data_IF_839182679665
#
_entry.id   IF_839182679665
#
_cell.length_a   1.000
_cell.length_b   1.000
_cell.length_c   1.000
_cell.angle_alpha   90.00
_cell.angle_beta   90.00
_cell.angle_gamma   90.00
#
_symmetry.space_group_name_H-M   'P 1'
#
loop_
_entity.id
_entity.type
_entity.pdbx_description
1 polymer ?
#
# COMPACT_ATOMS: atom_id res chain seq x y z
N UNK A 1 -86.89 12.71 40.86
CA UNK A 1 -86.30 11.76 40.38
C UNK A 1 -85.42 11.93 39.04
N UNK A 2 -84.34 11.38 39.04
CA UNK A 2 -83.00 11.28 38.31
C UNK A 2 -82.75 11.81 37.27
N UNK A 3 -81.92 11.86 36.64
CA UNK A 3 -80.26 12.19 37.51
C UNK A 3 -79.20 12.78 36.05
N UNK A 4 -78.22 13.21 36.35
CA UNK A 4 -77.22 13.80 35.59
C UNK A 4 -76.96 13.20 33.73
N UNK A 5 -76.64 13.48 33.08
CA UNK A 5 -76.00 13.23 31.82
C UNK A 5 -75.02 14.19 31.36
N UNK A 6 -74.22 14.78 32.00
CA UNK A 6 -73.19 15.95 31.35
C UNK A 6 -71.87 15.24 30.95
N UNK A 7 -72.52 13.77 30.89
CA UNK A 7 -71.10 12.98 30.00
C UNK A 7 -71.49 12.89 28.45
N UNK A 8 -72.65 13.52 27.83
CA UNK A 8 -72.76 13.32 26.29
C UNK A 8 -72.06 14.46 25.86
N UNK A 9 -71.85 15.50 26.22
CA UNK A 9 -71.19 16.94 25.61
C UNK A 9 -69.69 16.80 25.70
N UNK A 10 -68.96 16.25 26.59
CA UNK A 10 -67.41 16.38 26.60
C UNK A 10 -67.15 14.94 25.60
N UNK A 11 -67.82 14.54 25.02
CA UNK A 11 -67.72 13.17 23.71
C UNK A 11 -67.53 14.02 22.48
N UNK A 12 -68.25 15.31 22.08
CA UNK A 12 -68.34 15.77 21.14
C UNK A 12 -67.14 16.64 20.57
N UNK A 13 -66.51 17.21 21.70
CA UNK A 13 -65.25 18.08 21.49
C UNK A 13 -63.72 17.13 22.16
N UNK A 14 -64.04 15.63 21.57
CA UNK A 14 -62.61 15.22 21.49
C UNK A 14 -62.36 14.53 20.11
N UNK A 15 -63.24 14.94 19.60
CA UNK A 15 -63.10 15.04 17.36
C UNK A 15 -62.38 16.05 16.81
N UNK A 16 -61.06 16.54 17.66
CA UNK A 16 -60.63 17.70 17.25
C UNK A 16 -59.18 17.51 17.05
N UNK A 17 -58.60 16.56 17.58
CA UNK A 17 -56.93 16.51 17.76
C UNK A 17 -56.25 14.71 17.25
N UNK A 18 -55.93 15.01 15.75
CA UNK A 18 -54.84 14.41 15.35
C UNK A 18 -55.13 13.07 15.41
N UNK A 19 -55.68 12.68 14.29
CA UNK A 19 -55.38 10.87 13.71
C UNK A 19 -53.57 10.83 14.38
N UNK A 20 -53.79 9.84 15.65
CA UNK A 20 -52.25 9.20 15.29
C UNK A 20 -51.54 8.57 14.56
N UNK A 21 -50.95 8.77 13.76
CA UNK A 21 -50.15 7.87 12.40
C UNK A 21 -49.37 7.12 13.31
N UNK A 22 -49.15 5.92 13.66
CA UNK A 22 -47.97 5.70 14.36
C UNK A 22 -47.43 5.12 13.14
N UNK A 23 -45.80 6.18 12.89
CA UNK A 23 -44.92 5.73 11.67
C UNK A 23 -44.21 4.64 12.46
N UNK A 24 -44.42 3.39 11.68
CA UNK A 24 -43.31 1.88 12.33
C UNK A 24 -41.62 2.41 12.46
N UNK A 25 -41.11 2.69 13.37
CA UNK A 25 -40.03 3.12 13.41
C UNK A 25 -38.99 2.06 12.63
N UNK A 26 -38.57 2.96 11.57
CA UNK A 26 -37.80 2.42 10.59
C UNK A 26 -36.38 2.57 11.06
N UNK A 27 -35.78 1.58 11.26
CA UNK A 27 -34.80 0.90 12.24
C UNK A 27 -33.58 1.97 11.00
N UNK A 28 -32.96 3.25 11.31
CA UNK A 28 -32.50 4.52 10.72
C UNK A 28 -31.24 3.41 10.68
N UNK A 29 -30.94 3.12 9.25
CA UNK A 29 -29.78 2.55 8.40
C UNK A 29 -29.12 3.91 8.98
N UNK A 30 -27.72 3.51 9.78
CA UNK A 30 -26.67 3.75 9.77
C UNK A 30 -26.07 4.13 8.38
N UNK A 31 -25.84 5.57 8.09
CA UNK A 31 -25.13 6.00 6.76
C UNK A 31 -23.49 5.95 6.50
N UNK A 32 -22.97 5.29 6.84
CA UNK A 32 -21.54 4.97 7.11
C UNK A 32 -20.83 5.38 5.82
N UNK A 33 -21.25 5.58 4.70
CA UNK A 33 -20.91 5.99 3.37
C UNK A 33 -19.83 7.01 3.56
N UNK A 34 -20.03 8.46 3.92
CA UNK A 34 -18.99 9.23 4.44
C UNK A 34 -17.61 8.76 4.81
N UNK A 35 -17.86 7.85 6.16
CA UNK A 35 -16.73 7.44 7.23
C UNK A 35 -16.57 6.05 5.62
N UNK A 36 -16.72 5.48 5.17
CA UNK A 36 -15.88 5.02 3.86
C UNK A 36 -15.13 5.76 2.99
N UNK A 37 -15.92 6.48 2.70
CA UNK A 37 -15.10 7.38 1.76
C UNK A 37 -13.91 8.19 2.38
N UNK A 38 -14.18 8.57 3.64
CA UNK A 38 -12.98 9.18 4.13
C UNK A 38 -11.57 8.14 4.27
N UNK A 39 -12.22 7.01 4.73
CA UNK A 39 -11.19 5.43 5.15
C UNK A 39 -10.25 5.29 3.53
N UNK A 40 -11.05 5.19 2.32
CA UNK A 40 -10.73 4.87 1.62
C UNK A 40 -9.82 6.41 0.63
N UNK A 41 -10.26 7.87 0.81
CA UNK A 41 -9.06 8.67 0.71
C UNK A 41 -8.15 8.58 1.15
N UNK A 42 -7.71 8.11 2.68
CA UNK A 42 -6.91 8.32 3.28
C UNK A 42 -5.92 7.01 2.85
N UNK A 43 -6.38 6.10 3.09
CA UNK A 43 -5.28 4.95 2.33
C UNK A 43 -4.87 5.19 0.83
N UNK A 44 -5.60 5.71 -0.11
CA UNK A 44 -5.32 6.51 -1.27
C UNK A 44 -3.88 7.59 -1.40
N UNK A 45 -4.09 8.27 -0.18
CA UNK A 45 -2.92 8.92 -0.02
C UNK A 45 -1.76 8.22 0.60
N UNK A 46 -2.02 7.65 1.57
CA UNK A 46 -0.99 6.28 2.22
C UNK A 46 -0.40 5.57 0.85
N UNK A 47 -0.94 5.34 -0.03
CA UNK A 47 -0.73 4.10 -0.75
C UNK A 47 0.20 5.41 -1.73
N UNK A 48 -0.33 6.65 -2.47
CA UNK A 48 0.83 7.40 -3.53
C UNK A 48 1.93 8.10 -2.05
N UNK A 49 2.27 7.87 -1.24
CA UNK A 49 3.30 8.18 -0.21
C UNK A 49 4.18 6.78 -0.10
N UNK A 50 4.21 5.83 -0.13
CA UNK A 50 4.35 4.57 -0.40
C UNK A 50 5.08 4.30 -1.97
N UNK A 51 4.02 4.64 -2.78
CA UNK A 51 4.47 4.62 -4.17
C UNK A 51 5.70 5.72 -4.21
N UNK A 52 5.81 6.82 -3.88
CA UNK A 52 6.86 8.00 -4.04
C UNK A 52 7.90 7.08 -3.65
N UNK A 53 7.86 7.15 -2.25
CA UNK A 53 9.09 6.29 -1.53
C UNK A 53 10.33 4.93 -2.30
N UNK A 54 9.20 4.02 -2.48
CA UNK A 54 9.78 2.83 -3.23
C UNK A 54 9.97 3.20 -4.58
N UNK A 55 9.49 3.99 -5.55
CA UNK A 55 10.08 4.72 -6.47
C UNK A 55 11.23 5.49 -6.64
N UNK A 56 11.73 5.85 -5.39
CA UNK A 56 13.00 6.82 -4.73
C UNK A 56 13.92 5.51 -4.61
N UNK A 57 13.37 4.99 -3.75
CA UNK A 57 14.56 3.58 -3.38
C UNK A 57 14.91 2.79 -4.46
N UNK A 58 13.60 2.51 -5.55
CA UNK A 58 14.24 1.49 -6.68
C UNK A 58 14.90 2.32 -7.42
N UNK A 59 15.30 3.46 -7.87
CA UNK A 59 16.44 4.36 -8.30
C UNK A 59 17.74 4.17 -7.65
N UNK A 60 17.75 4.24 -6.66
CA UNK A 60 18.91 4.08 -5.83
C UNK A 60 19.36 2.90 -5.98
N UNK A 61 18.41 1.89 -5.75
CA UNK A 61 19.35 0.70 -5.93
C UNK A 61 19.98 0.25 -7.21
N UNK A 62 18.83 0.63 -8.49
CA UNK A 62 19.13 0.62 -9.47
C UNK A 62 20.79 0.79 -10.26
N UNK A 63 21.05 2.16 -9.59
CA UNK A 63 22.11 3.11 -10.25
C UNK A 63 23.33 2.28 -9.19
N UNK A 64 23.01 1.20 -7.81
CA UNK A 64 23.81 0.65 -7.15
C UNK A 64 24.24 -0.55 -8.17
N UNK A 65 23.36 -1.16 -7.96
CA UNK A 65 23.74 -2.25 -9.27
C UNK A 65 24.05 -2.39 -10.17
N UNK A 66 24.37 -1.25 -11.28
CA UNK A 66 24.48 -0.86 -12.34
C UNK A 66 26.21 -0.67 -12.10
N UNK A 67 26.47 0.27 -10.59
CA UNK A 67 27.66 0.28 -10.51
C UNK A 67 28.42 -1.11 -9.91
N UNK A 68 27.89 -2.26 -9.23
CA UNK A 68 28.56 -3.41 -9.13
C UNK A 68 28.48 -4.29 -10.49
N UNK A 69 27.55 -4.48 -11.02
CA UNK A 69 28.39 -5.20 -12.48
C UNK A 69 29.36 -4.50 -13.54
N UNK A 70 29.68 -2.89 -13.41
CA UNK A 70 30.76 -2.69 -14.28
C UNK A 70 32.15 -2.77 -13.28
N UNK A 71 31.62 -2.66 -12.23
CA UNK A 71 33.34 -3.16 -11.20
C UNK A 71 33.55 -4.55 -11.79
N UNK A 72 32.16 -5.70 -11.31
CA UNK A 72 32.86 -7.16 -11.68
C UNK A 72 33.09 -7.36 -13.15
N UNK A 73 32.93 -6.59 -14.36
CA UNK A 73 32.95 -6.48 -15.51
C UNK A 73 34.77 -5.86 -15.45
N UNK A 74 35.21 -5.18 -14.32
CA UNK A 74 36.36 -4.82 -14.28
C UNK A 74 37.34 -5.52 -14.06
N UNK A 75 36.65 -6.25 -13.03
CA UNK A 75 37.57 -7.27 -12.09
C UNK A 75 37.32 -8.51 -13.06
N UNK A 76 36.54 -9.08 -13.82
CA UNK A 76 36.98 -10.12 -14.13
C UNK A 76 37.83 -10.25 -15.78
N UNK A 77 37.93 -8.67 -16.09
CA UNK A 77 39.04 -8.36 -17.32
C UNK A 77 40.10 -8.61 -16.75
N UNK A 78 40.57 -7.94 -15.44
CA UNK A 78 41.55 -7.76 -14.43
C UNK A 78 42.29 -9.53 -14.40
N UNK A 79 41.15 -10.31 -13.90
CA UNK A 79 41.53 -11.71 -13.77
C UNK A 79 41.55 -12.61 -14.84
N UNK A 80 41.35 -12.69 -15.78
CA UNK A 80 41.01 -12.70 -17.67
C UNK A 80 43.24 -12.18 -18.06
N UNK A 81 43.44 -11.12 -17.31
CA UNK A 81 44.79 -10.77 -17.88
C UNK A 81 45.89 -10.60 -16.85
N UNK A 82 45.49 -11.39 -15.87
CA UNK A 82 46.30 -11.62 -15.01
C UNK A 82 46.49 -13.29 -15.17
N UNK A 83 45.63 -14.13 -15.71
CA UNK A 83 45.78 -15.34 -15.74
C UNK A 83 46.58 -15.55 -16.94
N UNK A 84 46.56 -14.85 -18.54
CA UNK A 84 47.28 -14.22 -19.47
C UNK A 84 48.69 -14.68 -19.15
N UNK A 85 48.96 -13.29 -18.16
CA UNK A 85 50.54 -12.40 -18.24
C UNK A 85 51.11 -13.76 -17.35
N UNK A 86 50.83 -14.44 -16.70
CA UNK A 86 51.10 -15.88 -15.26
C UNK A 86 51.76 -14.60 -14.55
N UNK A 87 51.04 -13.66 -13.97
CA UNK A 87 51.24 -12.97 -12.69
C UNK A 87 50.88 -14.17 -11.62
N UNK A 88 51.79 -13.52 -10.24
CA UNK A 88 52.31 -14.08 -9.24
C UNK A 88 51.07 -14.88 -8.78
N UNK A 89 50.88 -15.80 -8.13
CA UNK A 89 49.30 -16.61 -7.71
C UNK A 89 48.96 -15.96 -7.18
N UNK A 90 49.51 -15.38 -6.08
CA UNK A 90 49.02 -14.75 -4.76
C UNK A 90 48.39 -13.36 -4.90
N UNK A 91 48.66 -12.60 -6.61
CA UNK A 91 47.88 -11.63 -6.69
C UNK A 91 46.70 -12.21 -7.58
N UNK A 92 46.63 -12.73 -8.37
CA UNK A 92 45.22 -13.71 -8.29
C UNK A 92 44.26 -13.98 -7.92
N UNK A 93 45.16 -14.92 -6.62
CA UNK A 93 44.03 -15.49 -5.51
C UNK A 93 43.36 -14.22 -4.79
N UNK A 94 44.32 -12.88 -4.80
CA UNK A 94 43.71 -11.66 -4.05
C UNK A 94 42.79 -11.06 -4.91
N UNK A 95 42.62 -11.25 -6.31
CA UNK A 95 41.81 -10.40 -7.20
C UNK A 95 40.66 -11.53 -6.97
N UNK A 96 40.42 -12.67 -7.22
CA UNK A 96 39.23 -13.76 -7.13
C UNK A 96 38.96 -13.68 -5.92
N UNK A 97 39.14 -13.56 -4.88
CA UNK A 97 38.71 -13.00 -3.49
C UNK A 97 37.48 -12.04 -3.96
N UNK A 98 38.29 -10.74 -4.31
CA UNK A 98 37.39 -9.58 -4.26
C UNK A 98 36.43 -9.76 -5.04
N UNK A 99 36.63 -10.60 -6.40
CA UNK A 99 35.30 -10.78 -7.69
C UNK A 99 34.39 -11.40 -6.58
N UNK A 100 34.45 -12.43 -6.00
CA UNK A 100 33.57 -13.31 -5.13
C UNK A 100 32.49 -12.47 -4.25
N UNK A 101 33.67 -11.78 -3.58
CA UNK A 101 32.94 -10.88 -2.16
C UNK A 101 31.80 -9.61 -2.89
N UNK A 102 32.53 -9.42 -4.05
CA UNK A 102 31.77 -8.29 -4.43
C UNK A 102 30.18 -8.83 -5.47
N UNK A 103 30.28 -10.16 -6.18
CA UNK A 103 29.50 -11.20 -6.56
C UNK A 103 28.44 -11.77 -5.90
N UNK A 104 28.45 -11.57 -4.64
CA UNK A 104 27.73 -12.37 -3.50
C UNK A 104 26.62 -11.36 -2.88
N UNK A 105 27.60 -9.83 -3.17
CA UNK A 105 26.81 -8.43 -2.86
C UNK A 105 25.55 -8.29 -3.50
N UNK A 106 26.94 -8.38 -5.28
CA UNK A 106 25.35 -7.67 -6.08
C UNK A 106 24.43 -8.75 -6.29
N UNK A 107 24.34 -10.18 -5.88
CA UNK A 107 23.07 -10.96 -5.65
C UNK A 107 22.49 -10.66 -4.68
N UNK A 108 22.77 -9.88 -3.56
CA UNK A 108 22.29 -9.53 -2.40
C UNK A 108 21.13 -8.23 -2.82
N UNK A 109 21.87 -7.60 -3.78
CA UNK A 109 21.29 -6.14 -3.79
C UNK A 109 20.46 -6.40 -5.12
N UNK A 110 20.74 -7.06 -6.13
CA UNK A 110 19.50 -7.77 -7.18
C UNK A 110 18.12 -8.39 -6.54
N UNK A 111 18.67 -9.23 -5.61
CA UNK A 111 17.40 -10.21 -4.94
C UNK A 111 16.52 -9.50 -4.34
N UNK A 112 17.37 -7.84 -3.61
CA UNK A 112 16.47 -6.91 -2.30
C UNK A 112 16.26 -5.61 -3.61
N UNK A 113 16.52 -5.46 -5.22
CA UNK A 113 15.65 -4.73 -6.20
C UNK A 113 14.28 -5.66 -6.65
N UNK A 114 14.56 -6.52 -6.97
CA UNK A 114 13.36 -7.23 -7.02
C UNK A 114 11.72 -7.33 -6.03
N UNK A 115 12.26 -7.80 -4.68
CA UNK A 115 11.15 -7.87 -3.74
C UNK A 115 10.47 -6.72 -3.75
N UNK A 116 11.25 -5.34 -3.65
CA UNK A 116 10.92 -4.00 -3.81
C UNK A 116 9.90 -3.60 -5.34
N UNK A 117 10.48 -4.24 -6.08
CA UNK A 117 9.85 -4.07 -7.46
C UNK A 117 8.44 -4.74 -7.43
N UNK A 118 8.39 -6.31 -6.69
CA UNK A 118 7.10 -6.86 -6.40
C UNK A 118 6.07 -5.99 -5.56
N UNK A 119 6.68 -5.76 -4.25
CA UNK A 119 6.19 -4.22 -3.27
C UNK A 119 5.40 -3.32 -4.22
N UNK A 120 6.28 -2.44 -5.09
CA UNK A 120 5.77 -1.45 -5.59
C UNK A 120 4.37 -1.79 -6.44
N UNK A 121 4.46 -3.45 -7.61
CA UNK A 121 3.37 -3.06 -8.12
C UNK A 121 2.26 -3.55 -7.49
N UNK A 122 2.87 -4.30 -6.15
CA UNK A 122 1.27 -4.60 -5.19
C UNK A 122 0.76 -4.03 -4.48
N UNK A 123 1.27 -2.57 -4.35
CA UNK A 123 0.92 -0.90 -4.12
C UNK A 123 0.13 -0.16 -4.74
N UNK A 124 0.89 0.28 -6.10
CA UNK A 124 0.37 0.31 -7.35
C UNK A 124 -0.94 -0.18 -7.94
N UNK A 125 -1.06 -1.75 -7.55
CA UNK A 125 -2.32 -2.42 -8.16
C UNK A 125 -3.63 -2.01 -7.27
N UNK A 126 -3.23 -2.21 -5.86
CA UNK A 126 -4.41 -1.64 -4.82
C UNK A 126 -4.55 -0.15 -4.79
N UNK A 127 -3.56 0.39 -5.07
CA UNK A 127 -3.49 1.99 -5.83
C UNK A 127 -4.52 2.06 -7.06
N UNK A 128 -4.73 1.49 -7.65
CA UNK A 128 -5.33 1.16 -9.05
C UNK A 128 -7.10 1.09 -8.77
N UNK A 129 -7.24 -0.03 -7.66
CA UNK A 129 -8.50 -0.23 -7.34
C UNK A 129 -9.32 0.83 -6.64
N UNK A 130 -8.61 1.09 -5.46
CA UNK A 130 -9.16 2.35 -5.17
C UNK A 130 -9.52 3.15 -5.21
N UNK A 131 -8.51 3.80 -6.46
CA UNK A 131 -9.18 4.55 -7.35
C UNK A 131 -10.53 4.85 -8.35
N UNK A 132 -10.72 3.45 -8.67
CA UNK A 132 -12.05 3.16 -9.56
C UNK A 132 -13.16 2.88 -8.95
N UNK A 133 -13.10 2.30 -7.60
CA UNK A 133 -14.12 2.78 -6.79
C UNK A 133 -15.09 3.72 -6.41
#
# INVERSE_FOLDING_TARGET
MANLDSTQSQNARLGQLGQVTIYQKTSGREYSGIIQTEKIANEIESLKRSIEVLFGELQVQKKKIASEEKKLKTLKEDLDDAYAENMEIEKYNELVKKYNNLFETYKKDVKKYNNNIELYNKTIQRYNILIKQ
#
